data_IF_430497589680
#
_entry.id   IF_430497589680
#
_cell.length_a   1.000
_cell.length_b   1.000
_cell.length_c   1.000
_cell.angle_alpha   90.00
_cell.angle_beta   90.00
_cell.angle_gamma   90.00
#
_symmetry.space_group_name_H-M   'P 1'
#
loop_
_entity.id
_entity.type
_entity.pdbx_description
1 polymer ?
#
# COMPACT_ATOMS: atom_id res chain seq x y z
N UNK A 1 13.01 -0.59 20.09
CA UNK A 1 14.27 -0.49 20.13
C UNK A 1 14.60 1.39 20.75
N UNK A 2 15.21 1.63 21.44
CA UNK A 2 16.23 2.85 21.89
C UNK A 2 17.22 3.39 20.78
N UNK A 3 17.29 4.38 20.00
CA UNK A 3 18.42 4.27 19.16
C UNK A 3 19.62 5.99 19.58
N UNK A 4 20.76 5.98 19.87
CA UNK A 4 21.44 7.00 20.60
C UNK A 4 22.15 7.45 19.37
N UNK A 5 22.29 8.81 18.93
CA UNK A 5 23.02 8.87 17.47
C UNK A 5 22.70 10.84 17.79
N UNK A 6 23.25 11.43 16.89
CA UNK A 6 23.37 13.03 16.85
C UNK A 6 21.96 13.28 16.29
N UNK A 7 20.91 14.18 17.29
CA UNK A 7 20.00 14.94 17.10
C UNK A 7 20.55 16.24 16.07
N UNK A 8 20.67 16.51 14.73
CA UNK A 8 20.71 17.68 13.82
C UNK A 8 20.13 17.80 12.73
N UNK A 9 18.85 17.91 12.71
CA UNK A 9 17.85 18.03 11.85
C UNK A 9 18.48 18.49 10.28
N UNK A 10 19.05 19.91 10.71
CA UNK A 10 19.56 20.46 9.29
C UNK A 10 20.22 19.46 8.63
N UNK A 11 21.26 18.65 9.03
CA UNK A 11 22.28 17.67 8.24
C UNK A 11 20.93 16.16 7.83
N UNK A 12 19.92 15.90 8.17
CA UNK A 12 18.94 15.01 8.42
C UNK A 12 18.87 14.18 9.62
N UNK A 13 19.60 14.18 10.23
CA UNK A 13 19.76 13.30 11.69
C UNK A 13 19.15 13.46 13.07
N UNK A 14 18.31 12.19 13.46
CA UNK A 14 16.70 12.88 14.21
C UNK A 14 16.89 11.73 15.09
N UNK A 15 18.06 11.29 15.58
CA UNK A 15 18.40 10.19 16.61
C UNK A 15 17.53 10.79 17.89
N UNK A 16 16.56 10.41 18.70
CA UNK A 16 16.20 10.67 20.20
C UNK A 16 16.11 9.59 20.88
N UNK A 17 16.82 8.92 21.70
CA UNK A 17 16.76 8.18 22.77
C UNK A 17 15.73 7.95 23.80
N UNK A 18 14.79 8.91 24.03
CA UNK A 18 13.49 8.87 24.45
C UNK A 18 12.71 8.59 23.72
N UNK A 19 12.52 8.15 22.32
CA UNK A 19 11.53 7.64 21.77
C UNK A 19 11.88 6.28 21.60
N UNK A 20 10.62 5.68 21.60
CA UNK A 20 10.59 3.77 22.04
C UNK A 20 10.08 3.34 19.99
N UNK A 21 11.14 2.93 19.43
CA UNK A 21 10.77 2.74 17.85
C UNK A 21 10.38 1.32 17.91
N UNK A 22 9.25 1.35 17.09
CA UNK A 22 8.99 -0.11 16.09
C UNK A 22 10.01 -0.76 15.05
N UNK A 23 9.99 -1.84 15.64
CA UNK A 23 10.94 -2.40 14.58
C UNK A 23 10.68 -2.59 13.18
N UNK A 24 11.18 -2.34 12.11
CA UNK A 24 11.07 -2.28 10.98
C UNK A 24 10.63 -3.73 10.17
N UNK A 25 11.15 -4.44 11.38
CA UNK A 25 10.92 -6.18 10.90
C UNK A 25 9.89 -7.10 12.04
N UNK A 26 9.43 -6.30 12.40
CA UNK A 26 8.48 -6.95 13.43
C UNK A 26 7.12 -7.49 12.62
N UNK A 27 6.76 -8.61 13.01
CA UNK A 27 6.08 -9.68 12.05
C UNK A 27 3.83 -9.65 13.28
N UNK A 28 4.53 -8.76 14.41
CA UNK A 28 3.81 -8.86 14.70
C UNK A 28 3.65 -7.49 15.75
N UNK A 29 2.37 -6.87 16.19
CA UNK A 29 2.57 -5.86 17.06
C UNK A 29 1.27 -5.83 18.19
N UNK A 30 1.34 -5.35 19.52
CA UNK A 30 0.82 -5.37 20.22
C UNK A 30 0.21 -3.91 20.78
N UNK A 31 -1.40 -3.77 20.55
CA UNK A 31 -1.69 -2.63 20.70
C UNK A 31 -1.86 -1.96 19.63
N UNK A 32 -2.04 -0.51 20.14
CA UNK A 32 -2.28 0.98 18.53
C UNK A 32 -1.41 1.99 19.16
N UNK A 33 -0.78 3.07 18.47
CA UNK A 33 -0.62 4.44 18.93
C UNK A 33 -1.74 5.14 19.91
N UNK A 34 -1.10 4.77 21.04
CA UNK A 34 -2.37 6.22 21.78
C UNK A 34 -1.85 7.79 21.43
N UNK A 35 -2.11 8.61 20.82
CA UNK A 35 -1.11 9.77 20.10
C UNK A 35 -1.14 10.23 21.10
N UNK A 36 -0.12 10.96 21.71
CA UNK A 36 0.66 11.96 22.46
C UNK A 36 1.76 12.47 22.05
N UNK A 37 2.10 13.86 22.31
CA UNK A 37 2.87 14.55 21.48
C UNK A 37 4.18 14.36 22.29
N UNK A 38 4.79 13.45 23.15
CA UNK A 38 5.98 12.46 23.34
C UNK A 38 6.50 11.35 22.35
N UNK A 39 5.75 11.24 20.87
CA UNK A 39 6.01 10.92 19.55
C UNK A 39 6.95 11.50 18.92
N UNK A 40 6.91 12.63 19.17
CA UNK A 40 7.74 13.69 18.08
C UNK A 40 8.76 13.81 19.03
N UNK A 41 10.00 13.81 18.28
CA UNK A 41 11.63 13.85 18.67
C UNK A 41 11.80 15.26 18.98
N UNK A 42 11.39 16.34 18.42
CA UNK A 42 10.90 17.66 19.23
C UNK A 42 10.11 18.17 20.05
N UNK A 43 9.91 19.38 20.51
CA UNK A 43 8.61 20.41 21.43
C UNK A 43 7.99 20.74 20.73
N UNK A 44 6.72 20.08 20.58
CA UNK A 44 5.53 20.68 19.66
C UNK A 44 5.26 22.42 20.30
N UNK A 45 5.44 23.00 19.59
CA UNK A 45 4.73 24.56 19.62
C UNK A 45 5.94 25.21 19.99
N UNK A 46 7.45 24.60 19.83
CA UNK A 46 8.52 25.51 20.16
C UNK A 46 8.41 26.36 18.90
N UNK A 47 9.49 27.34 18.99
CA UNK A 47 9.78 28.46 18.20
C UNK A 47 10.48 27.89 17.16
N UNK A 48 11.16 27.23 17.33
CA UNK A 48 12.38 26.73 16.56
C UNK A 48 11.98 25.20 15.93
N UNK A 49 10.31 24.91 15.90
CA UNK A 49 9.98 23.48 15.37
C UNK A 49 10.69 22.21 15.75
N UNK A 50 11.10 21.71 14.49
CA UNK A 50 11.73 20.39 14.70
C UNK A 50 13.34 20.67 15.10
N UNK A 51 13.59 21.60 15.28
CA UNK A 51 15.42 21.47 15.63
C UNK A 51 15.16 21.51 17.51
N UNK A 52 13.99 22.09 17.94
CA UNK A 52 13.79 21.97 19.30
C UNK A 52 14.10 20.45 19.81
N UNK A 53 14.29 19.53 21.09
CA UNK A 53 14.45 18.09 20.84
C UNK A 53 13.25 17.64 22.56
N UNK A 54 12.75 16.75 21.96
CA UNK A 54 11.84 16.70 22.90
C UNK A 54 12.34 15.25 23.96
N UNK A 55 12.40 15.05 25.21
CA UNK A 55 13.03 14.42 25.91
C UNK A 55 11.59 13.73 26.85
N UNK A 56 10.78 13.87 26.36
CA UNK A 56 9.28 13.00 27.14
C UNK A 56 9.75 12.19 26.31
N UNK A 57 9.42 10.31 27.48
CA UNK A 57 9.22 9.25 26.91
C UNK A 57 8.17 8.80 25.89
N UNK A 58 8.33 8.46 25.33
CA UNK A 58 6.91 7.98 24.32
C UNK A 58 6.85 6.28 24.88
N UNK A 59 7.44 5.71 25.32
CA UNK A 59 7.13 4.17 25.74
C UNK A 59 5.49 3.79 26.37
N UNK A 60 5.20 4.46 26.70
CA UNK A 60 3.57 4.27 27.31
C UNK A 60 2.79 4.47 26.19
N UNK A 61 3.21 4.99 25.22
CA UNK A 61 1.90 5.54 24.43
C UNK A 61 2.33 4.66 22.67
N UNK A 62 3.37 3.66 22.87
CA UNK A 62 3.81 3.02 21.89
C UNK A 62 3.27 2.07 21.13
N UNK A 63 2.86 0.78 20.38
CA UNK A 63 2.52 -0.43 20.60
C UNK A 63 3.67 -1.30 20.55
N UNK A 64 3.88 -2.32 21.33
CA UNK A 64 5.31 -3.32 21.63
C UNK A 64 5.12 -4.32 20.66
N UNK A 65 6.38 -4.67 19.83
CA UNK A 65 6.64 -5.63 18.58
C UNK A 65 7.03 -6.87 19.73
N UNK A 66 6.06 -7.93 19.01
CA UNK A 66 5.90 -9.32 19.80
C UNK A 66 7.08 -10.07 19.02
N UNK A 67 7.82 -11.07 19.37
CA UNK A 67 8.47 -11.86 19.18
C UNK A 67 7.43 -13.49 18.81
N UNK A 68 7.28 -13.48 17.32
CA UNK A 68 6.29 -14.45 16.31
C UNK A 68 7.44 -16.08 15.83
N UNK A 69 7.11 -16.82 16.41
CA UNK A 69 7.32 -17.91 15.91
C UNK A 69 7.35 -18.07 14.24
N UNK A 70 8.76 -17.70 13.04
CA UNK A 70 7.95 -18.00 12.23
C UNK A 70 7.86 -19.57 11.38
N UNK A 71 8.09 -20.33 12.26
CA UNK A 71 7.33 -21.73 11.69
C UNK A 71 6.05 -22.19 12.62
N UNK A 72 5.83 -21.04 13.13
CA UNK A 72 4.39 -21.62 13.58
C UNK A 72 2.74 -21.66 12.74
N UNK A 73 3.08 -21.99 11.32
CA UNK A 73 2.17 -22.20 10.20
C UNK A 73 2.72 -23.71 9.70
N UNK A 74 1.95 -24.17 9.79
CA UNK A 74 2.04 -25.54 8.68
C UNK A 74 0.98 -25.60 7.35
N UNK A 75 1.71 -25.08 6.47
CA UNK A 75 1.18 -25.16 5.01
C UNK A 75 1.25 -26.66 4.03
N UNK A 76 1.57 -27.68 5.08
CA UNK A 76 0.86 -28.82 4.49
C UNK A 76 -0.50 -28.91 3.96
N UNK A 77 0.03 -29.73 2.60
CA UNK A 77 -1.42 -30.14 2.33
C UNK A 77 -2.55 -28.77 1.17
N UNK A 78 -1.97 -27.72 1.19
CA UNK A 78 -2.19 -26.35 0.61
C UNK A 78 -1.87 -27.28 -0.91
N UNK A 79 -2.99 -26.57 -1.46
CA UNK A 79 -2.88 -26.46 -3.03
C UNK A 79 -3.18 -24.98 -3.70
N UNK A 80 -1.72 -24.16 -3.82
CA UNK A 80 -1.48 -22.81 -3.85
C UNK A 80 -2.15 -22.87 -5.50
N UNK A 81 -2.57 -21.68 -5.75
CA UNK A 81 -2.82 -21.66 -7.29
C UNK A 81 -2.21 -20.76 -8.26
N UNK A 82 -2.03 -21.26 -9.43
CA UNK A 82 -1.34 -20.98 -10.23
C UNK A 82 -1.44 -20.19 -11.71
N UNK A 83 -2.63 -19.23 -11.47
CA UNK A 83 -3.24 -18.35 -12.44
C UNK A 83 -2.42 -18.02 -13.34
N UNK A 84 -2.34 -18.40 -14.81
CA UNK A 84 -1.63 -17.67 -16.15
C UNK A 84 -2.46 -15.80 -16.18
N UNK A 85 -1.51 -15.18 -16.53
CA UNK A 85 -1.76 -13.49 -16.80
C UNK A 85 -3.27 -13.51 -17.48
N UNK A 86 -3.67 -14.00 -18.75
CA UNK A 86 -4.15 -14.19 -19.34
C UNK A 86 -5.78 -14.51 -18.98
N UNK A 87 -5.45 -15.42 -18.02
CA UNK A 87 -6.97 -15.83 -17.46
C UNK A 87 -7.07 -15.24 -15.81
N UNK A 88 -6.41 -13.99 -15.75
CA UNK A 88 -6.46 -13.60 -14.59
C UNK A 88 -7.71 -12.41 -14.41
N UNK A 89 -8.63 -12.64 -13.48
CA UNK A 89 -9.51 -11.73 -13.20
C UNK A 89 -9.30 -10.98 -11.74
N UNK A 90 -8.94 -10.11 -11.17
CA UNK A 90 -8.85 -9.35 -10.29
C UNK A 90 -10.50 -8.74 -9.77
N UNK A 91 -10.24 -9.31 -8.38
CA UNK A 91 -11.20 -8.45 -7.46
C UNK A 91 -10.36 -7.66 -6.36
N UNK A 92 -10.41 -6.38 -6.52
CA UNK A 92 -9.77 -5.62 -5.06
C UNK A 92 -10.67 -5.27 -4.07
N UNK A 93 -10.51 -5.35 -3.07
CA UNK A 93 -11.35 -5.10 -1.94
C UNK A 93 -11.04 -5.17 -0.36
N UNK A 94 -11.52 -4.66 0.31
CA UNK A 94 -11.18 -4.42 1.74
C UNK A 94 -11.36 -4.97 2.35
N UNK A 95 -10.54 -5.91 3.35
CA UNK A 95 -11.29 -6.49 4.50
C UNK A 95 -12.07 -6.11 5.41
N UNK A 96 -12.33 -5.06 5.96
CA UNK A 96 -13.61 -4.85 6.61
C UNK A 96 -14.98 -4.33 5.71
N UNK A 97 -14.49 -3.54 4.74
CA UNK A 97 -15.35 -2.83 4.21
C UNK A 97 -16.24 -3.99 3.13
N UNK A 98 -15.77 -5.01 2.45
CA UNK A 98 -16.43 -6.37 2.39
C UNK A 98 -17.19 -7.31 2.92
N UNK A 99 -16.99 -7.19 4.06
CA UNK A 99 -17.35 -8.07 5.09
C UNK A 99 -18.49 -6.82 6.31
N UNK A 100 -18.15 -5.90 7.18
CA UNK A 100 -18.91 -5.50 8.11
C UNK A 100 -20.37 -5.62 7.97
N UNK A 101 -20.77 -5.05 6.75
CA UNK A 101 -22.45 -5.22 6.57
C UNK A 101 -23.04 -6.50 6.29
N UNK A 102 -22.02 -7.90 5.81
CA UNK A 102 -22.45 -8.91 4.94
C UNK A 102 -23.51 -9.74 6.59
N UNK A 103 -24.80 -10.07 5.86
CA UNK A 103 -25.73 -10.61 7.52
C UNK A 103 -25.75 -12.18 7.27
N UNK A 104 -25.11 -12.78 5.86
CA UNK A 104 -25.40 -13.79 6.09
C UNK A 104 -23.47 -14.71 7.30
N UNK A 105 -22.57 -13.30 7.78
CA UNK A 105 -21.36 -13.99 8.54
C UNK A 105 -21.84 -13.56 10.16
N UNK A 106 -21.50 -14.43 10.67
CA UNK A 106 -21.49 -14.10 12.22
C UNK A 106 -20.72 -12.81 12.53
N UNK A 107 -21.65 -11.75 13.67
CA UNK A 107 -21.56 -11.06 14.07
C UNK A 107 -19.74 -10.53 14.18
N UNK A 108 -19.36 -11.43 15.42
CA UNK A 108 -17.50 -11.66 15.61
C UNK A 108 -16.75 -11.87 14.33
N UNK A 109 -17.01 -11.94 13.45
CA UNK A 109 -15.83 -12.17 12.14
C UNK A 109 -16.05 -10.82 11.25
N UNK A 110 -17.60 -10.37 11.47
CA UNK A 110 -17.21 -9.10 10.33
C UNK A 110 -16.39 -8.02 10.92
N UNK A 111 -15.59 -8.17 9.59
CA UNK A 111 -14.67 -6.54 9.38
C UNK A 111 -13.29 -7.00 9.75
N UNK A 112 -13.32 -8.53 9.39
CA UNK A 112 -11.88 -8.92 9.79
C UNK A 112 -11.47 -10.11 8.68
N UNK A 113 -10.24 -10.80 8.94
CA UNK A 113 -9.66 -11.03 8.15
C UNK A 113 -10.50 -13.14 7.62
N UNK A 114 -10.86 -13.18 9.02
CA UNK A 114 -11.86 -14.87 9.51
C UNK A 114 -13.36 -14.49 8.56
N UNK A 115 -13.74 -13.12 8.57
CA UNK A 115 -14.60 -13.18 7.56
C UNK A 115 -14.60 -13.00 6.64
N UNK A 116 -13.54 -12.29 6.10
CA UNK A 116 -13.10 -12.56 4.54
C UNK A 116 -13.14 -14.14 4.28
N UNK A 117 -12.36 -14.47 4.48
CA UNK A 117 -12.03 -15.78 4.50
C UNK A 117 -13.14 -16.89 4.87
N UNK A 118 -14.07 -16.49 5.45
CA UNK A 118 -15.76 -17.53 5.37
C UNK A 118 -15.99 -18.10 4.57
N UNK A 119 -16.90 -19.15 4.50
CA UNK A 119 -17.06 -20.00 3.59
C UNK A 119 -17.91 -18.93 2.59
N UNK A 120 -19.41 -18.11 3.05
CA UNK A 120 -19.87 -17.17 2.02
C UNK A 120 -19.38 -16.31 1.20
N UNK A 121 -18.12 -15.89 2.03
CA UNK A 121 -17.12 -14.77 1.49
C UNK A 121 -16.54 -15.40 -0.21
N UNK A 122 -16.10 -16.61 -0.08
CA UNK A 122 -14.97 -17.02 -0.63
C UNK A 122 -15.77 -17.42 -2.05
N UNK A 123 -16.75 -17.95 -1.58
CA UNK A 123 -18.26 -18.63 -2.76
C UNK A 123 -18.55 -17.42 -3.38
N UNK A 124 -18.99 -16.81 -2.71
CA UNK A 124 -19.36 -15.09 -3.56
C UNK A 124 -18.66 -15.06 -4.39
N UNK A 125 -17.01 -14.63 -4.03
CA UNK A 125 -15.96 -13.87 -5.11
C UNK A 125 -15.75 -14.91 -6.70
N UNK A 126 -15.60 -16.52 -5.43
CA UNK A 126 -15.68 -17.18 -7.19
C UNK A 126 -17.11 -17.54 -7.88
N UNK A 127 -17.94 -17.00 -6.89
CA UNK A 127 -19.55 -17.23 -7.81
C UNK A 127 -19.51 -16.14 -9.03
N UNK A 128 -18.60 -14.75 -8.75
CA UNK A 128 -18.42 -13.58 -9.79
C UNK A 128 -17.14 -14.49 -11.07
N UNK A 129 -16.54 -14.99 -10.89
CA UNK A 129 -15.67 -15.59 -11.96
C UNK A 129 -14.37 -15.16 -11.43
N UNK A 130 -14.36 -14.71 -10.32
CA UNK A 130 -12.86 -14.43 -9.73
C UNK A 130 -11.83 -15.24 -9.65
N UNK A 131 -10.17 -15.06 -9.82
CA UNK A 131 -9.44 -15.91 -10.19
C UNK A 131 -8.04 -15.19 -9.23
N UNK A 132 -8.56 -14.12 -8.64
CA UNK A 132 -7.13 -13.44 -7.96
C UNK A 132 -8.01 -12.38 -7.18
N UNK A 133 -7.89 -12.65 -5.79
CA UNK A 133 -8.49 -11.29 -4.83
C UNK A 133 -7.12 -10.69 -4.99
N UNK A 134 -7.18 -8.77 -5.21
CA UNK A 134 -5.96 -7.54 -4.49
C UNK A 134 -6.93 -7.24 -3.12
N UNK A 135 -6.33 -7.24 -2.15
CA UNK A 135 -6.31 -6.75 -0.59
C UNK A 135 -5.71 -5.30 -0.67
N UNK A 136 -6.63 -4.44 -0.56
CA UNK A 136 -6.27 -3.19 0.36
C UNK A 136 -5.31 -3.08 1.37
N UNK A 137 -4.63 -2.42 1.81
CA UNK A 137 -3.40 -2.64 2.59
C UNK A 137 -3.83 -3.39 3.87
N UNK A 138 -2.95 -4.21 4.05
CA UNK A 138 -3.20 -5.22 5.15
C UNK A 138 -1.82 -5.28 6.30
N UNK A 139 -0.92 -4.65 5.67
CA UNK A 139 0.45 -4.08 6.29
C UNK A 139 0.25 -3.47 7.75
N UNK A 140 0.38 -3.71 9.07
CA UNK A 140 0.36 -2.76 9.62
C UNK A 140 0.29 -1.34 9.92
N UNK A 141 -0.58 -0.13 9.98
CA UNK A 141 -1.25 0.87 9.84
C UNK A 141 -1.23 1.80 11.64
N UNK A 142 -0.88 3.15 11.39
CA UNK A 142 -1.58 3.99 12.77
C UNK A 142 -2.86 4.14 11.48
N UNK A 143 -3.82 5.15 12.89
CA UNK A 143 -4.58 6.27 12.65
C UNK A 143 -4.04 7.11 12.34
N UNK A 144 -4.57 8.55 11.79
CA UNK A 144 -3.93 9.74 11.56
C UNK A 144 -4.42 10.25 13.24
N UNK A 145 -3.63 11.27 13.62
CA UNK A 145 -4.15 11.89 14.56
C UNK A 145 -5.27 12.93 14.43
N UNK A 146 -5.47 13.73 12.90
CA UNK A 146 -6.67 14.36 12.57
C UNK A 146 -7.74 13.67 12.29
N UNK A 147 -7.50 12.54 11.65
CA UNK A 147 -8.84 11.48 11.77
C UNK A 147 -9.59 11.21 12.98
N UNK A 148 -8.25 11.03 14.17
CA UNK A 148 -9.16 10.51 15.49
C UNK A 148 -9.80 12.15 16.19
N UNK A 149 -9.58 13.05 15.96
CA UNK A 149 -10.10 14.27 16.39
C UNK A 149 -11.55 15.09 16.04
N UNK A 150 -11.38 13.70 14.91
CA UNK A 150 -12.68 14.05 14.21
C UNK A 150 -13.98 12.28 14.84
N UNK A 151 -13.07 11.52 15.41
CA UNK A 151 -14.17 10.29 15.69
C UNK A 151 -13.97 9.74 14.53
N UNK A 152 -12.95 9.76 13.55
CA UNK A 152 -12.80 8.98 12.42
C UNK A 152 -11.77 8.22 12.56
N UNK A 153 -11.27 7.46 11.41
CA UNK A 153 -10.47 6.30 11.66
C UNK A 153 -9.83 6.12 10.14
N UNK A 154 -8.63 6.38 9.78
CA UNK A 154 -7.78 5.49 8.54
C UNK A 154 -8.30 4.21 8.31
N UNK A 155 -8.99 4.56 7.03
CA UNK A 155 -10.21 3.31 6.42
C UNK A 155 -9.40 2.41 5.72
N UNK A 156 -8.80 2.86 4.35
CA UNK A 156 -8.26 2.78 3.35
C UNK A 156 -7.03 1.70 3.88
N UNK A 157 -6.16 2.67 4.51
CA UNK A 157 -4.84 1.89 4.87
C UNK A 157 -3.17 2.46 4.36
N UNK A 158 -3.60 2.95 3.36
CA UNK A 158 -2.39 3.86 2.78
C UNK A 158 -1.44 4.83 3.68
N UNK A 159 -1.33 4.04 4.92
CA UNK A 159 0.11 4.71 5.71
C UNK A 159 0.71 3.92 6.76
N UNK A 160 1.01 2.84 6.15
CA UNK A 160 1.89 2.23 6.22
C UNK A 160 3.04 1.88 7.33
N UNK A 161 3.24 1.36 8.28
CA UNK A 161 4.47 1.58 8.84
C UNK A 161 5.53 -0.05 9.36
N UNK A 162 3.97 -1.13 9.55
CA UNK A 162 4.90 -2.28 9.85
C UNK A 162 4.54 -2.63 8.63
N UNK A 163 5.80 -3.27 7.95
CA UNK A 163 5.69 -3.72 6.43
C UNK A 163 6.09 -5.38 6.85
N UNK A 164 5.75 -5.72 7.97
CA UNK A 164 6.28 -7.33 7.97
C UNK A 164 4.98 -7.75 8.74
N UNK A 165 4.21 -6.99 9.44
CA UNK A 165 3.01 -7.35 10.36
C UNK A 165 1.91 -6.91 9.51
N UNK A 166 0.93 -8.01 10.10
CA UNK A 166 -0.32 -7.49 9.36
C UNK A 166 -0.85 -6.46 10.48
N UNK A 167 -2.19 -5.90 9.76
CA UNK A 167 -2.91 -5.22 10.47
C UNK A 167 -4.05 -5.53 11.55
N UNK A 168 -3.48 -5.29 13.08
CA UNK A 168 -3.98 -5.97 13.95
C UNK A 168 -5.76 -5.43 14.22
N UNK A 169 -6.26 -4.52 13.27
CA UNK A 169 -6.97 -3.53 13.01
C UNK A 169 -8.58 -4.77 12.52
N UNK A 170 -7.77 -6.00 11.41
CA UNK A 170 -8.45 -6.79 10.84
C UNK A 170 -8.45 -8.08 11.64
N UNK A 171 -7.74 -8.45 12.87
CA UNK A 171 -7.80 -9.30 13.58
C UNK A 171 -8.92 -9.82 14.13
N UNK A 172 -9.58 -11.59 13.74
CA UNK A 172 -10.29 -12.27 14.59
C UNK A 172 -9.97 -12.92 15.70
N UNK A 173 -10.72 -14.10 16.12
CA UNK A 173 -10.52 -14.66 17.05
C UNK A 173 -9.28 -15.31 16.83
N UNK A 174 -8.76 -15.66 15.36
CA UNK A 174 -7.22 -16.16 15.38
C UNK A 174 -6.24 -15.62 15.47
N UNK A 175 -6.63 -14.18 15.50
CA UNK A 175 -5.68 -13.32 15.39
C UNK A 175 -4.51 -13.08 14.56
N UNK A 176 -3.35 -13.40 14.31
CA UNK A 176 -2.42 -13.14 13.25
C UNK A 176 -2.36 -14.75 12.79
N UNK A 177 -3.03 -15.90 12.81
CA UNK A 177 -3.17 -16.87 12.35
C UNK A 177 -4.24 -16.39 11.21
N UNK A 178 -5.15 -15.45 11.41
CA UNK A 178 -6.03 -15.24 10.76
C UNK A 178 -5.82 -14.82 8.94
N UNK A 179 -4.54 -14.13 9.22
CA UNK A 179 -4.18 -13.83 8.03
C UNK A 179 -3.94 -15.05 7.17
N UNK A 180 -3.50 -15.83 7.83
CA UNK A 180 -2.50 -17.24 6.88
C UNK A 180 -4.05 -18.44 6.81
N UNK A 181 -5.03 -18.16 7.36
CA UNK A 181 -6.21 -18.84 7.13
C UNK A 181 -7.03 -18.15 6.04
N UNK A 182 -7.01 -16.71 5.72
CA UNK A 182 -8.11 -15.98 4.52
C UNK A 182 -6.81 -17.06 3.67
N UNK A 183 -5.76 -16.57 3.39
CA UNK A 183 -5.04 -17.25 1.90
C UNK A 183 -5.32 -18.80 1.55
N UNK A 184 -5.28 -19.32 3.11
CA UNK A 184 -5.57 -20.79 2.28
C UNK A 184 -7.03 -20.81 1.84
N UNK A 185 -7.56 -20.40 2.92
CA UNK A 185 -9.74 -20.39 2.22
C UNK A 185 -9.58 -19.98 0.63
N UNK A 186 -9.19 -19.43 0.21
CA UNK A 186 -8.86 -18.57 -1.13
C UNK A 186 -7.50 -19.46 -2.26
N UNK A 187 -6.99 -20.16 -1.65
CA UNK A 187 -6.41 -20.92 -2.19
C UNK A 187 -7.27 -22.52 -2.41
N UNK A 188 -7.60 -22.83 -1.34
CA UNK A 188 -9.00 -23.89 -1.78
C UNK A 188 -9.76 -23.60 -2.51
N UNK A 189 -10.16 -22.43 -2.82
CA UNK A 189 -11.02 -22.48 -3.61
C UNK A 189 -10.98 -22.03 -5.01
N UNK A 190 -9.27 -22.29 -5.70
CA UNK A 190 -8.49 -21.76 -6.70
C UNK A 190 -8.41 -20.52 -6.92
N UNK A 191 -8.50 -19.47 -5.81
CA UNK A 191 -8.45 -18.11 -6.16
C UNK A 191 -7.03 -17.70 -4.74
N UNK A 192 -6.01 -16.89 -6.04
CA UNK A 192 -4.95 -16.36 -5.79
C UNK A 192 -4.90 -14.95 -4.86
N UNK A 193 -4.13 -14.86 -4.42
CA UNK A 193 -4.35 -13.85 -2.87
C UNK A 193 -2.81 -12.70 -3.26
N UNK A 194 -3.39 -11.32 -3.59
CA UNK A 194 -2.30 -10.72 -4.12
C UNK A 194 -2.29 -9.20 -3.09
N UNK A 195 -1.32 -8.57 -2.46
CA UNK A 195 -1.27 -7.56 -1.67
C UNK A 195 -1.25 -6.28 -2.11
N UNK A 196 -2.34 -5.45 -2.04
CA UNK A 196 -1.68 -3.50 -2.33
C UNK A 196 -0.76 -3.30 -1.20
N UNK A 197 0.35 -3.18 -1.18
CA UNK A 197 1.76 -2.42 -0.75
C UNK A 197 1.94 -1.05 -0.99
N UNK A 198 2.04 -0.16 -0.16
CA UNK A 198 2.59 0.26 -0.33
C UNK A 198 4.65 0.68 0.82
N UNK A 199 5.52 0.91 -0.32
CA UNK A 199 6.82 0.84 0.11
C UNK A 199 6.82 2.26 -0.67
N UNK A 200 6.16 3.14 -0.71
CA UNK A 200 6.88 4.51 -1.30
C UNK A 200 7.07 5.63 -0.31
N UNK A 201 6.33 5.50 0.87
CA UNK A 201 6.53 6.28 1.93
C UNK A 201 6.07 5.56 3.20
N UNK A 202 5.86 6.55 4.34
CA UNK A 202 5.68 5.97 6.10
C UNK A 202 4.38 6.81 6.80
N UNK A 203 4.11 6.20 7.38
CA UNK A 203 3.02 7.07 8.72
C UNK A 203 3.87 8.31 9.07
N UNK A 204 5.46 8.32 8.94
CA UNK A 204 5.85 8.97 9.42
C UNK A 204 6.02 10.76 9.44
N UNK A 205 5.00 11.00 8.42
CA UNK A 205 5.02 12.43 7.74
C UNK A 205 5.80 13.34 7.25
N UNK A 206 6.07 14.29 6.97
CA UNK A 206 7.22 15.28 6.79
C UNK A 206 8.22 15.79 7.81
N UNK A 207 8.98 16.74 7.85
CA UNK A 207 10.03 16.40 8.73
C UNK A 207 9.62 16.66 10.15
N UNK A 208 8.23 17.01 10.31
CA UNK A 208 7.45 17.92 11.47
C UNK A 208 6.35 16.69 11.87
N UNK A 209 6.33 15.55 11.04
CA UNK A 209 5.64 14.37 11.57
C UNK A 209 6.42 13.67 12.81
N UNK A 210 5.86 12.65 13.35
CA UNK A 210 6.37 11.56 14.98
C UNK A 210 7.59 11.00 14.27
N UNK A 211 7.88 10.68 15.13
CA UNK A 211 9.27 9.88 15.45
C UNK A 211 8.83 8.17 15.72
N UNK A 212 8.23 7.23 15.14
CA UNK A 212 7.88 6.31 15.49
C UNK A 212 8.52 4.54 14.96
N UNK A 213 9.65 4.93 14.01
CA UNK A 213 10.13 3.52 13.30
C UNK A 213 11.55 4.83 12.87
N UNK A 214 11.39 4.33 11.57
CA UNK A 214 12.65 4.71 10.46
C UNK A 214 13.32 5.59 10.88
N UNK A 215 12.34 7.07 11.47
CA UNK A 215 12.79 8.59 11.32
C UNK A 215 13.91 8.39 12.67
N UNK A 216 13.51 7.53 13.45
CA UNK A 216 14.78 7.90 14.79
C UNK A 216 15.24 6.39 14.93
N UNK A 217 15.42 5.80 13.90
CA UNK A 217 16.42 4.59 13.85
C UNK A 217 17.52 5.09 12.87
N UNK A 218 17.38 5.58 11.59
CA UNK A 218 17.97 6.04 10.52
C UNK A 218 17.80 7.23 9.27
N UNK A 219 16.91 8.63 10.10
CA UNK A 219 16.21 9.03 9.07
C UNK A 219 16.80 9.62 7.60
N UNK A 220 18.44 9.55 7.75
CA UNK A 220 18.70 10.18 7.14
C UNK A 220 18.60 9.02 5.38
N UNK A 221 19.06 7.52 5.88
CA UNK A 221 19.08 5.98 5.34
C UNK A 221 17.61 5.98 5.00
N UNK A 222 16.71 6.02 5.74
CA UNK A 222 15.42 5.90 5.37
C UNK A 222 14.65 6.34 4.11
N UNK A 223 14.72 7.83 4.33
CA UNK A 223 14.28 8.65 3.20
C UNK A 223 15.14 9.56 2.68
N UNK A 224 14.28 9.93 1.27
CA UNK A 224 14.77 10.88 0.76
C UNK A 224 15.09 12.18 1.16
N UNK A 225 16.07 12.79 1.32
CA UNK A 225 16.25 14.00 1.97
C UNK A 225 16.41 15.34 0.72
N UNK A 226 16.05 16.57 0.29
CA UNK A 226 16.23 17.61 -0.44
C UNK A 226 18.24 17.45 -0.19
N UNK A 227 18.84 17.25 -1.98
CA UNK A 227 20.15 17.15 -1.75
C UNK A 227 20.84 18.61 -0.95
N UNK A 228 20.33 19.97 -1.13
CA UNK A 228 20.98 20.95 -0.23
C UNK A 228 20.71 21.39 1.09
N UNK A 229 19.47 20.31 1.71
CA UNK A 229 18.70 20.96 2.67
C UNK A 229 18.35 19.62 3.49
N UNK A 230 18.81 18.76 3.93
CA UNK A 230 18.77 17.48 4.28
C UNK A 230 17.51 17.56 5.43
N UNK A 231 17.03 18.39 6.44
CA UNK A 231 16.45 18.49 7.00
C UNK A 231 14.78 18.55 6.37
N UNK A 232 14.70 18.86 4.85
CA UNK A 232 13.56 18.40 4.56
C UNK A 232 13.43 17.39 3.43
N UNK A 233 12.34 16.24 3.14
CA UNK A 233 12.07 14.95 2.40
C UNK A 233 11.63 15.56 0.69
N UNK A 234 12.25 14.83 0.00
CA UNK A 234 11.46 14.79 -1.09
C UNK A 234 10.28 13.99 -0.84
N UNK A 235 9.18 14.88 -1.78
CA UNK A 235 7.73 14.58 -1.39
C UNK A 235 7.15 14.37 -2.75
N UNK A 236 7.50 13.85 -3.50
CA UNK A 236 7.13 12.81 -4.72
C UNK A 236 6.13 11.89 -4.26
N UNK A 237 5.49 11.51 -3.47
CA UNK A 237 4.77 11.21 -2.94
C UNK A 237 2.94 11.73 -2.76
N UNK A 238 2.84 12.86 -2.38
CA UNK A 238 2.21 13.97 -1.43
C UNK A 238 1.74 13.47 -0.40
N UNK A 239 2.77 12.58 0.43
CA UNK A 239 2.22 12.15 2.09
C UNK A 239 2.87 12.96 2.88
N UNK A 240 4.23 13.66 2.59
CA UNK A 240 5.30 14.29 3.08
C UNK A 240 6.76 13.52 3.07
N UNK A 241 6.66 12.40 2.56
CA UNK A 241 8.01 11.85 2.83
C UNK A 241 7.93 10.60 1.27
N UNK A 242 9.36 10.10 1.17
CA UNK A 242 9.71 9.50 0.05
C UNK A 242 10.40 8.00 0.86
N UNK A 243 10.27 6.93 0.78
CA UNK A 243 11.09 6.09 1.08
C UNK A 243 12.50 5.99 0.03
N UNK A 244 13.52 5.51 0.74
CA UNK A 244 14.89 5.84 -0.39
C UNK A 244 15.41 4.32 -0.65
N UNK A 245 14.39 3.66 -1.58
CA UNK A 245 15.00 2.60 -1.95
C UNK A 245 16.05 2.46 -2.73
N UNK A 246 16.70 3.65 -3.24
CA UNK A 246 18.22 3.44 -3.19
C UNK A 246 19.05 2.91 -2.70
N UNK A 247 18.90 3.45 -1.61
CA UNK A 247 19.61 2.99 -0.53
C UNK A 247 19.50 1.55 -0.43
N UNK A 248 21.13 0.29 -0.04
CA UNK A 248 20.95 -0.55 -0.19
C UNK A 248 20.16 -1.73 1.19
N UNK A 249 20.45 -0.88 1.98
CA UNK A 249 19.45 -1.78 3.49
C UNK A 249 18.22 -1.64 3.36
N UNK A 250 17.77 -0.39 2.73
CA UNK A 250 16.51 -0.28 2.56
C UNK A 250 15.60 -1.02 1.81
N UNK A 251 16.25 -1.05 0.31
CA UNK A 251 15.95 -2.18 -0.53
C UNK A 251 16.09 -3.34 -0.40
N UNK A 252 17.19 -3.80 0.59
CA UNK A 252 17.03 -5.24 1.19
C UNK A 252 15.88 -5.08 2.27
N UNK A 253 15.39 -4.23 3.24
CA UNK A 253 14.59 -4.42 4.18
C UNK A 253 12.95 -4.49 3.21
N UNK A 254 12.73 -4.37 2.15
CA UNK A 254 11.67 -4.02 1.23
C UNK A 254 11.57 -5.69 0.37
N UNK A 255 12.74 -6.06 0.13
CA UNK A 255 12.62 -7.17 -0.51
C UNK A 255 12.57 -8.47 0.88
N UNK A 256 12.73 -8.17 1.68
CA UNK A 256 13.05 -9.04 2.70
C UNK A 256 11.45 -9.31 2.72
N UNK A 257 10.76 -8.00 3.28
CA UNK A 257 9.26 -8.12 3.59
C UNK A 257 8.88 -8.42 2.42
N UNK A 258 8.74 -8.61 1.11
CA UNK A 258 7.93 -9.11 -0.11
C UNK A 258 8.22 -10.57 -0.27
N UNK A 259 9.52 -11.07 0.28
CA UNK A 259 9.63 -12.45 0.27
C UNK A 259 8.90 -13.16 1.38
N UNK A 260 8.82 -12.23 2.88
CA UNK A 260 8.46 -13.03 4.35
C UNK A 260 6.84 -13.24 3.46
N UNK A 261 6.23 -11.95 2.72
CA UNK A 261 4.88 -12.05 2.51
C UNK A 261 4.49 -13.18 1.17
N UNK A 262 5.28 -13.62 0.38
CA UNK A 262 5.29 -14.71 -0.22
C UNK A 262 5.91 -15.90 -0.06
N UNK A 263 6.60 -16.12 0.67
CA UNK A 263 6.69 -17.35 1.24
C UNK A 263 6.54 -18.11 2.61
N UNK A 264 5.77 -16.92 4.00
CA UNK A 264 5.77 -17.23 4.97
C UNK A 264 4.14 -17.30 4.99
N UNK A 265 3.79 -16.18 4.15
CA UNK A 265 2.25 -15.64 4.19
C UNK A 265 1.68 -16.43 3.04
N UNK A 266 2.37 -17.14 2.26
CA UNK A 266 2.08 -18.11 0.67
C UNK A 266 1.00 -16.68 -0.01
N UNK A 267 1.51 -15.42 -0.36
CA UNK A 267 0.60 -14.57 -1.27
C UNK A 267 0.81 -14.93 -2.28
N UNK A 268 0.14 -14.38 -3.42
CA UNK A 268 0.36 -15.07 -4.88
C UNK A 268 1.18 -13.50 -5.77
N UNK A 269 0.84 -12.66 -5.22
CA UNK A 269 1.31 -11.23 -5.73
C UNK A 269 1.44 -10.06 -5.23
N UNK A 270 1.73 -9.02 -5.68
CA UNK A 270 1.61 -7.73 -5.26
C UNK A 270 1.27 -6.52 -6.06
N UNK A 271 0.25 -5.62 -5.57
CA UNK A 271 0.39 -4.21 -6.26
C UNK A 271 0.88 -3.52 -5.73
N UNK A 272 1.51 -2.89 -6.44
CA UNK A 272 2.49 -1.27 -5.44
C UNK A 272 2.19 -0.23 -5.67
N UNK A 273 1.75 0.37 -4.72
CA UNK A 273 0.87 1.73 -4.29
C UNK A 273 2.37 2.48 -4.86
N UNK A 274 1.78 3.97 -6.04
CA UNK A 274 2.80 4.77 -6.45
C UNK A 274 4.08 3.99 -6.80
N UNK A 275 3.91 2.97 -7.72
CA UNK A 275 4.77 2.26 -8.18
C UNK A 275 5.87 2.56 -8.55
N UNK A 276 6.01 3.86 -9.18
CA UNK A 276 6.82 4.79 -10.06
C UNK A 276 7.66 5.31 -9.08
N UNK A 277 7.39 5.65 -7.88
CA UNK A 277 8.33 5.97 -6.94
C UNK A 277 9.24 4.57 -6.43
N UNK A 278 9.31 3.63 -6.69
CA UNK A 278 10.28 2.40 -6.36
C UNK A 278 11.64 2.44 -8.00
N UNK A 279 10.94 2.96 -8.60
CA UNK A 279 11.51 3.40 -9.95
C UNK A 279 12.48 4.30 -10.16
N UNK A 280 12.51 5.53 -9.03
CA UNK A 280 13.49 6.88 -9.52
C UNK A 280 14.69 6.28 -8.86
N UNK A 281 15.57 6.68 -9.67
CA UNK A 281 16.90 6.92 -9.75
C UNK A 281 17.44 8.19 -9.68
N UNK A 282 18.50 9.22 -9.60
CA UNK A 282 18.89 10.45 -9.73
C UNK A 282 18.18 11.56 -10.60
N UNK A 283 18.64 10.40 -11.78
CA UNK A 283 18.23 11.23 -13.18
C UNK A 283 16.50 10.85 -13.26
N UNK A 284 15.42 10.28 -12.16
CA UNK A 284 14.34 10.19 -12.51
C UNK A 284 13.71 8.50 -12.37
N UNK A 285 12.84 8.08 -13.04
CA UNK A 285 12.23 6.87 -12.77
C UNK A 285 13.09 5.74 -14.50
N UNK A 286 13.84 5.10 -13.61
CA UNK A 286 14.35 4.41 -14.68
C UNK A 286 13.55 2.52 -14.42
N UNK A 287 13.26 1.90 -15.79
CA UNK A 287 12.65 0.77 -15.65
C UNK A 287 13.65 -0.69 -15.03
N UNK A 288 15.05 -0.38 -15.33
CA UNK A 288 16.03 -1.06 -14.80
C UNK A 288 16.47 -0.16 -13.63
N UNK A 289 16.38 0.69 -12.97
CA UNK A 289 16.58 0.65 -11.16
C UNK A 289 16.79 -0.21 -10.24
N UNK A 290 17.64 0.12 -9.60
CA UNK A 290 17.85 -1.15 -8.45
C UNK A 290 16.72 -1.58 -7.54
N UNK A 291 15.79 -1.17 -7.81
CA UNK A 291 14.48 -2.31 -7.35
C UNK A 291 14.01 -3.09 -8.17
N UNK A 292 13.46 -2.41 -9.43
CA UNK A 292 12.92 -3.32 -10.60
C UNK A 292 14.31 -4.53 -11.07
N UNK A 293 15.62 -4.28 -10.93
CA UNK A 293 16.87 -5.47 -10.99
C UNK A 293 17.24 -6.39 -10.25
N UNK A 294 16.19 -5.78 -8.93
CA UNK A 294 16.60 -6.56 -7.59
C UNK A 294 15.35 -7.56 -7.56
N UNK A 295 14.35 -7.26 -7.85
CA UNK A 295 12.70 -8.45 -8.23
C UNK A 295 13.12 -9.07 -8.98
N UNK A 296 12.96 -8.23 -10.17
CA UNK A 296 13.13 -9.38 -11.43
C UNK A 296 14.34 -10.21 -11.01
N UNK A 297 15.37 -10.21 -10.40
CA UNK A 297 16.49 -11.65 -10.66
C UNK A 297 16.22 -12.44 -9.07
N UNK A 298 15.20 -12.06 -8.24
CA UNK A 298 14.64 -12.70 -7.24
C UNK A 298 14.10 -14.07 -7.83
N UNK A 299 14.65 -15.27 -7.13
CA UNK A 299 14.24 -16.53 -7.86
C UNK A 299 12.94 -16.81 -7.53
N UNK A 300 12.22 -16.21 -6.05
CA UNK A 300 10.78 -16.66 -5.51
C UNK A 300 9.88 -15.16 -6.20
N UNK A 301 10.43 -13.90 -6.11
CA UNK A 301 9.33 -12.66 -6.29
C UNK A 301 9.61 -12.38 -8.17
N UNK A 302 10.30 -13.13 -8.96
CA UNK A 302 9.50 -12.96 -10.05
C UNK A 302 9.07 -13.72 -10.96
N UNK A 303 8.14 -14.77 -9.85
CA UNK A 303 7.49 -15.73 -10.55
C UNK A 303 6.07 -14.89 -10.33
N UNK A 304 5.56 -14.57 -9.07
CA UNK A 304 4.57 -13.39 -8.75
C UNK A 304 3.92 -13.08 -9.82
N UNK A 305 2.80 -12.77 -9.26
CA UNK A 305 1.95 -11.23 -9.84
C UNK A 305 2.28 -9.86 -9.22
N UNK A 306 3.01 -9.27 -10.16
CA UNK A 306 3.71 -7.76 -9.57
C UNK A 306 2.90 -6.93 -10.75
N UNK A 307 2.19 -6.04 -9.87
CA UNK A 307 0.91 -5.04 -10.40
C UNK A 307 2.02 -3.27 -9.99
N UNK A 308 2.22 -2.59 -10.74
CA UNK A 308 2.45 -1.48 -10.66
C UNK A 308 1.47 -0.49 -10.50
N UNK A 309 1.02 0.16 -9.50
CA UNK A 309 0.85 1.59 -10.21
C UNK A 309 1.21 2.52 -10.71
N UNK A 310 1.19 3.21 -11.99
CA UNK A 310 2.11 3.60 -12.62
C UNK A 310 2.36 5.33 -12.77
N UNK A 311 1.99 5.74 -11.84
CA UNK A 311 2.59 7.39 -11.71
C UNK A 311 2.56 7.39 -10.01
N UNK A 312 2.93 8.47 -10.01
CA UNK A 312 3.39 9.41 -8.41
C UNK A 312 3.03 11.04 -9.33
N UNK A 313 3.26 11.67 -7.88
CA UNK A 313 2.95 13.24 -8.09
C UNK A 313 4.14 14.08 -8.71
N UNK A 314 5.41 13.09 -8.71
CA UNK A 314 6.98 14.08 -8.81
C UNK A 314 6.58 14.26 -9.97
N UNK A 315 7.86 15.11 -10.68
CA UNK A 315 8.24 15.30 -11.87
C UNK A 315 8.67 14.31 -12.97
N UNK A 316 8.12 14.08 -13.77
CA UNK A 316 8.04 12.67 -14.99
C UNK A 316 7.56 11.40 -14.30
N UNK A 317 6.62 11.89 -12.92
CA UNK A 317 5.71 10.57 -12.36
C UNK A 317 4.79 9.84 -13.47
N UNK A 318 4.67 10.43 -14.46
CA UNK A 318 3.54 9.57 -15.02
C UNK A 318 4.36 8.47 -16.39
N UNK A 319 3.86 6.90 -15.80
CA UNK A 319 4.84 6.09 -16.04
C UNK A 319 4.04 5.06 -16.97
N UNK A 320 2.70 5.22 -17.44
CA UNK A 320 1.66 3.97 -17.73
C UNK A 320 2.54 3.34 -19.49
N UNK A 321 3.22 2.56 -19.54
CA UNK A 321 3.77 1.79 -20.05
C UNK A 321 5.05 1.54 -20.49
N UNK A 322 5.66 1.77 -19.06
CA UNK A 322 6.67 2.05 -18.42
C UNK A 322 7.78 1.21 -18.31
N UNK A 323 6.94 0.24 -17.20
CA UNK A 323 7.51 -1.14 -16.27
C UNK A 323 8.13 -2.15 -17.14
N UNK A 324 8.78 -2.28 -16.40
CA UNK A 324 10.18 -3.74 -17.05
C UNK A 324 8.97 -4.71 -17.90
N UNK A 325 9.59 -5.47 -18.66
CA UNK A 325 8.23 -6.72 -19.00
C UNK A 325 8.29 -7.81 -17.49
N UNK A 326 6.90 -8.40 -18.11
CA UNK A 326 6.73 -9.18 -16.35
C UNK A 326 6.04 -8.64 -15.59
N UNK A 327 5.79 -7.04 -15.44
CA UNK A 327 5.00 -6.35 -14.68
C UNK A 327 3.37 -6.45 -15.33
N UNK A 328 2.71 -6.53 -14.38
CA UNK A 328 1.06 -5.94 -14.62
C UNK A 328 0.85 -3.90 -14.52
N UNK A 329 0.50 -3.62 -15.31
CA UNK A 329 0.32 -1.95 -14.75
C UNK A 329 -1.71 -1.82 -14.49
N UNK A 330 -1.75 -1.05 -13.57
CA UNK A 330 -2.92 -0.43 -13.82
C UNK A 330 -3.29 0.99 -15.19
N UNK A 331 -4.05 0.14 -16.12
CA UNK A 331 -4.48 1.25 -17.25
C UNK A 331 -5.48 2.36 -16.84
N UNK A 332 -4.82 3.44 -16.49
CA UNK A 332 -5.73 4.76 -16.56
C UNK A 332 -6.34 5.03 -17.76
N UNK A 333 -5.93 4.99 -19.19
CA UNK A 333 -5.89 4.78 -20.20
C UNK A 333 -7.44 4.46 -20.27
N UNK A 334 -7.06 3.00 -20.22
CA UNK A 334 -8.19 2.47 -20.36
C UNK A 334 -9.71 2.59 -19.50
N UNK A 335 -9.37 2.98 -18.47
CA UNK A 335 -10.33 3.50 -17.41
C UNK A 335 -11.37 4.40 -17.79
N UNK A 336 -10.49 5.30 -18.32
CA UNK A 336 -11.12 6.92 -18.70
C UNK A 336 -11.55 6.76 -20.21
N UNK A 337 -11.03 5.87 -21.36
CA UNK A 337 -11.82 6.11 -22.73
C UNK A 337 -12.92 5.00 -22.68
N UNK A 338 -13.27 3.91 -21.33
CA UNK A 338 -14.20 3.25 -21.54
C UNK A 338 -15.03 3.98 -20.74
N UNK A 339 -14.76 4.72 -20.00
CA UNK A 339 -15.80 5.81 -19.25
C UNK A 339 -16.52 6.39 -20.18
N UNK A 340 -15.79 7.01 -21.14
CA UNK A 340 -15.97 8.47 -22.23
C UNK A 340 -17.10 7.85 -22.96
N UNK A 341 -16.34 6.78 -23.79
CA UNK A 341 -16.93 6.18 -24.60
C UNK A 341 -18.89 5.50 -23.97
N UNK A 342 -18.54 5.10 -23.31
CA UNK A 342 -20.14 4.99 -22.46
C UNK A 342 -20.86 5.93 -21.81
N UNK A 343 -20.64 7.76 -21.85
CA UNK A 343 -20.78 8.55 -21.29
C UNK A 343 -21.83 9.00 -23.28
N UNK A 344 -20.87 8.41 -23.80
CA UNK A 344 -21.51 9.30 -25.64
C UNK A 344 -20.40 9.85 -26.35
N UNK A 345 -19.25 10.06 -25.37
CA UNK A 345 -18.29 11.10 -26.57
C UNK A 345 -17.70 10.21 -27.74
N UNK A 346 -17.25 11.29 -28.46
CA UNK A 346 -16.51 10.54 -29.65
C UNK A 346 -14.64 9.67 -29.56
N UNK A 347 -14.99 8.64 -28.46
CA UNK A 347 -13.63 7.94 -28.54
C UNK A 347 -13.71 6.72 -29.23
N UNK A 348 -14.38 6.26 -29.82
CA UNK A 348 -14.40 4.94 -30.67
C UNK A 348 -13.24 3.83 -31.43
N UNK A 349 -12.15 5.09 -31.59
CA UNK A 349 -11.09 4.43 -32.30
C UNK A 349 -10.24 4.20 -30.93
N UNK A 350 -10.14 5.00 -29.87
CA UNK A 350 -9.17 4.83 -28.91
C UNK A 350 -9.93 3.67 -27.88
N UNK A 351 -11.18 4.12 -27.63
CA UNK A 351 -11.61 2.07 -27.14
C UNK A 351 -11.41 1.13 -27.95
N UNK A 352 -11.49 1.31 -28.89
CA UNK A 352 -11.02 0.12 -29.95
C UNK A 352 -9.54 -0.82 -29.53
N UNK A 353 -8.52 0.64 -29.54
CA UNK A 353 -6.80 0.12 -29.19
C UNK A 353 -7.06 -0.16 -27.59
N UNK A 354 -7.80 0.31 -26.79
CA UNK A 354 -7.70 -0.37 -25.44
C UNK A 354 -8.10 -1.62 -25.37
N UNK A 355 -9.49 -2.00 -26.15
CA UNK A 355 -10.17 -3.25 -25.79
C UNK A 355 -9.13 -4.59 -26.58
N UNK A 356 -8.41 -3.91 -27.74
CA UNK A 356 -7.05 -5.09 -28.15
C UNK A 356 -5.93 -4.66 -27.45
N UNK A 357 -5.65 -4.59 -25.90
CA UNK A 357 -4.87 -4.72 -25.34
C UNK A 357 -4.22 -3.38 -25.13
N UNK A 358 -4.20 -2.06 -25.41
CA UNK A 358 -3.58 -1.34 -25.87
C UNK A 358 -2.17 -1.45 -26.40
N UNK A 359 -1.70 -1.61 -27.19
CA UNK A 359 -0.70 -1.73 -28.03
C UNK A 359 0.03 -1.07 -27.98
N UNK A 360 -0.53 0.29 -28.13
CA UNK A 360 0.49 2.01 -28.52
C UNK A 360 1.03 1.67 -27.50
N UNK A 361 0.58 1.45 -26.11
CA UNK A 361 1.74 1.39 -24.64
C UNK A 361 2.46 0.13 -24.45
N UNK A 362 2.32 -0.80 -24.83
CA UNK A 362 3.02 -1.84 -24.26
C UNK A 362 3.72 -2.53 -25.29
N UNK A 363 3.24 -2.54 -26.77
CA UNK A 363 3.71 -3.29 -27.77
C UNK A 363 5.18 -2.86 -27.86
N UNK A 364 5.56 -1.75 -27.93
CA UNK A 364 7.09 -0.98 -28.24
C UNK A 364 8.03 -1.41 -27.53
N UNK A 365 7.68 -2.12 -26.61
CA UNK A 365 8.92 -2.69 -25.24
C UNK A 365 8.38 -3.85 -25.10
N UNK A 366 7.89 -5.04 -26.13
CA UNK A 366 8.08 -6.54 -26.22
C UNK A 366 7.45 -7.06 -25.23
N UNK A 367 6.16 -6.01 -24.29
CA UNK A 367 5.00 -6.58 -23.47
C UNK A 367 4.32 -7.08 -24.07
N UNK A 368 2.86 -8.14 -23.23
CA UNK A 368 2.40 -8.66 -24.10
C UNK A 368 0.80 -7.93 -23.33
N UNK A 369 -0.74 -7.94 -24.18
CA UNK A 369 -1.50 -7.19 -23.63
C UNK A 369 -2.02 -7.79 -22.47
N UNK A 370 -1.73 -8.58 -21.76
CA UNK A 370 -1.91 -8.57 -20.31
C UNK A 370 -1.15 -8.32 -19.48
N UNK A 371 0.21 -7.16 -19.90
CA UNK A 371 0.00 -6.31 -19.20
C UNK A 371 -0.41 -5.46 -18.81
N UNK A 372 -1.51 -5.07 -19.47
CA UNK A 372 -2.50 -3.90 -19.17
C UNK A 372 -3.85 -4.48 -18.48
N UNK A 373 -3.54 -4.16 -16.85
CA UNK A 373 -5.02 -3.97 -16.01
C UNK A 373 -5.49 -3.16 -16.14
N UNK A 374 -6.96 -3.85 -16.91
CA UNK A 374 -8.29 -3.17 -17.04
C UNK A 374 -9.14 -2.88 -16.23
N UNK A 375 -9.39 -2.19 -15.81
CA UNK A 375 -10.66 -1.55 -14.44
C UNK A 375 -11.56 -0.59 -15.27
N UNK A 376 -12.41 -0.29 -14.55
CA UNK A 376 -14.00 0.84 -14.80
C UNK A 376 -13.57 1.43 -13.41
N UNK A 377 -13.53 0.79 -12.59
CA UNK A 377 -13.07 1.40 -10.66
C UNK A 377 -12.05 0.91 -10.19
N UNK A 378 -11.41 1.56 -8.92
CA UNK A 378 -11.08 1.13 -7.99
C UNK A 378 -11.22 1.78 -6.68
N UNK A 379 -10.73 1.50 -5.99
CA UNK A 379 -10.86 2.08 -4.28
C UNK A 379 -10.76 3.99 -4.38
N UNK A 380 -9.52 4.68 -5.75
CA UNK A 380 -9.82 5.73 -5.91
C UNK A 380 -11.02 6.06 -6.84
N UNK A 381 -11.86 7.17 -6.58
CA UNK A 381 -12.37 7.83 -7.56
C UNK A 381 -13.84 7.09 -6.92
N UNK A 382 -14.56 7.48 -8.37
CA UNK A 382 -16.48 7.13 -8.07
C UNK A 382 -16.21 5.66 -7.76
N UNK A 383 -17.49 4.67 -6.74
CA UNK A 383 -17.92 3.98 -7.05
C UNK A 383 -18.54 4.00 -8.45
N UNK A 384 -18.94 2.00 -9.16
CA UNK A 384 -19.77 1.90 -9.91
C UNK A 384 -20.96 2.88 -9.91
N UNK A 385 -21.50 2.71 -8.98
CA UNK A 385 -22.67 3.31 -8.52
C UNK A 385 -22.96 4.87 -9.07
N UNK A 386 -21.83 5.36 -8.57
CA UNK A 386 -21.30 6.85 -8.21
C UNK A 386 -21.36 7.86 -9.77
N UNK A 387 -20.54 6.89 -10.79
CA UNK A 387 -20.07 7.03 -11.90
C UNK A 387 -21.38 7.34 -13.03
N UNK A 388 -22.33 6.44 -12.34
CA UNK A 388 -23.69 6.65 -13.34
C UNK A 388 -24.76 7.62 -12.67
N UNK A 389 -24.95 8.40 -11.63
CA UNK A 389 -25.60 8.96 -10.49
C UNK A 389 -25.16 10.22 -10.49
N UNK A 390 -24.13 10.51 -10.27
CA UNK A 390 -23.15 12.03 -10.43
C UNK A 390 -22.68 12.67 -11.19
N UNK A 391 -22.55 13.79 -11.08
CA UNK A 391 -21.62 14.61 -12.36
C UNK A 391 -20.39 15.12 -11.42
N UNK A 392 -20.76 15.40 -10.02
CA UNK A 392 -19.96 16.19 -8.77
C UNK A 392 -19.46 14.97 -8.08
N UNK A 393 -18.39 14.96 -7.15
CA UNK A 393 -17.78 14.41 -6.12
C UNK A 393 -18.54 14.84 -4.64
N UNK A 394 -19.05 13.49 -3.64
CA UNK A 394 -19.95 14.08 -2.69
C UNK A 394 -19.60 13.15 -1.10
N UNK A 395 -18.02 13.80 -0.87
CA UNK A 395 -16.99 13.67 -0.15
C UNK A 395 -17.20 14.08 1.46
N UNK A 396 -18.17 15.20 1.54
CA UNK A 396 -18.08 16.12 2.54
C UNK A 396 -17.92 15.27 3.96
N UNK A 397 -18.50 14.10 4.37
CA UNK A 397 -18.66 13.33 5.59
C UNK A 397 -17.41 13.08 5.91
N UNK A 398 -15.95 12.82 4.85
CA UNK A 398 -14.89 12.39 5.17
C UNK A 398 -14.38 13.72 6.16
N UNK A 399 -14.79 14.69 5.97
CA UNK A 399 -14.26 15.89 6.78
C UNK A 399 -12.93 16.83 5.81
N UNK A 400 -13.24 16.49 5.05
CA UNK A 400 -12.22 17.22 3.93
C UNK A 400 -12.76 18.86 3.04
N UNK A 401 -13.51 19.07 3.67
CA UNK A 401 -14.31 20.09 2.97
C UNK A 401 -14.68 19.76 1.30
N UNK A 402 -14.85 18.51 1.32
CA UNK A 402 -15.19 17.82 -0.22
C UNK A 402 -13.82 17.79 -0.94
N UNK A 403 -12.70 18.82 -0.40
CA UNK A 403 -11.46 18.67 -1.15
C UNK A 403 -11.02 17.39 -1.53
N UNK A 404 -10.78 15.97 -0.87
CA UNK A 404 -10.27 14.63 -1.47
C UNK A 404 -11.01 14.17 -2.41
N UNK A 405 -10.02 13.28 -3.56
CA UNK A 405 -9.98 12.37 -4.63
C UNK A 405 -10.52 13.34 -6.00
N UNK A 406 -10.94 12.74 -6.90
CA UNK A 406 -10.77 13.79 -8.07
C UNK A 406 -11.99 14.46 -8.13
N UNK A 407 -11.94 15.24 -8.92
CA UNK A 407 -12.62 16.38 -9.45
C UNK A 407 -13.44 15.82 -11.04
N UNK A 408 -12.19 15.57 -11.58
CA UNK A 408 -12.60 14.35 -13.23
C UNK A 408 -12.99 13.37 -13.00
N UNK A 409 -14.12 12.63 -13.24
CA UNK A 409 -14.47 10.75 -12.83
C UNK A 409 -14.64 10.16 -14.27
N UNK A 410 -14.96 11.13 -14.98
CA UNK A 410 -15.47 10.87 -16.08
C UNK A 410 -16.85 10.35 -16.37
N UNK A 411 -17.74 10.83 -14.93
CA UNK A 411 -18.89 10.72 -14.85
C UNK A 411 -20.52 10.97 -15.36
N UNK A 412 -21.28 10.54 -15.33
CA UNK A 412 -22.06 11.73 -15.61
C UNK A 412 -23.80 11.55 -14.80
N UNK A 413 -24.50 12.08 -14.68
CA UNK A 413 -26.26 11.79 -14.22
C UNK A 413 -26.89 12.15 -15.89
#
# INVERSE_FOLDING_TARGET
YRVYGPYDPENGHRFNPHKLLIDPYARELAGDIAWNDAHFGYELGHEEKDLSFDTRDSAPFTPKCKVVDPDACDWQGENRPDIRWPNTVIYETHVKGFTQLNPALPPELRGTFEGLGHQASVEYIKSLGITSVELLPVHWFPDDQHLLDRGLKNFWGYNTLGFFAPASRYYGPAGIAGFRNIVRAFHDAGIEVILDVVYNHTAEGNELGPTLSFKGIDNFSYYRTMPDRHRYYINDTGTGNTVNTSHPRVLQMVMDSLRYWAQSMHVDGFRFDLGTILGREPEGFDPRGGFFDAITQDPVLAKLKLIGEPWDIGPGGYQVGGFPPGWGEWNDKYRDTVREYWKGDNVSTDFAARLLGSGDLYDLRGRRPWASVNFITAHDGFTLNDLVSYNEKHNADNGEDNNDGHNDNRSYN
#
